data_IF_334933438070
#
_entry.id   IF_334933438070
#
_cell.length_a   1.000
_cell.length_b   1.000
_cell.length_c   1.000
_cell.angle_alpha   90.00
_cell.angle_beta   90.00
_cell.angle_gamma   90.00
#
_symmetry.space_group_name_H-M   'P 1'
#
loop_
_entity.id
_entity.type
_entity.pdbx_description
1 polymer ?
#
# COMPACT_ATOMS: atom_id res chain seq x y z
N UNK A 1 -22.89 1.42 -7.46
CA UNK A 1 -23.45 2.98 -8.17
C UNK A 1 -22.20 3.94 -7.76
N UNK A 2 -21.73 4.15 -8.78
CA UNK A 2 -20.71 5.20 -9.15
C UNK A 2 -20.78 6.50 -8.23
N UNK A 3 -19.86 6.87 -7.34
CA UNK A 3 -19.70 8.11 -6.50
C UNK A 3 -19.13 8.91 -7.48
N UNK A 4 -19.49 9.39 -8.53
CA UNK A 4 -19.78 10.33 -9.40
C UNK A 4 -19.46 11.88 -8.55
N UNK A 5 -18.62 12.99 -8.80
CA UNK A 5 -18.68 14.19 -8.48
C UNK A 5 -20.45 15.03 -9.05
N UNK A 6 -21.10 14.54 -10.46
CA UNK A 6 -22.02 14.80 -11.02
C UNK A 6 -23.28 13.98 -9.72
N UNK A 7 -23.30 13.15 -9.59
CA UNK A 7 -24.38 12.26 -8.20
C UNK A 7 -24.37 13.36 -7.19
N UNK A 8 -23.20 13.53 -6.96
CA UNK A 8 -22.51 14.48 -5.52
C UNK A 8 -23.18 15.82 -5.72
N UNK A 9 -23.20 16.66 -6.50
CA UNK A 9 -23.59 17.70 -7.26
C UNK A 9 -25.23 17.49 -7.19
N UNK A 10 -25.98 16.42 -7.57
CA UNK A 10 -27.18 15.74 -7.67
C UNK A 10 -28.12 15.99 -5.78
N UNK A 11 -27.00 15.75 -5.15
CA UNK A 11 -27.74 15.74 -3.70
C UNK A 11 -27.90 17.00 -2.87
N UNK A 12 -29.01 17.28 -2.05
CA UNK A 12 -29.78 17.98 -1.28
C UNK A 12 -28.55 18.09 -0.22
N UNK A 13 -28.07 19.25 -0.15
CA UNK A 13 -26.83 19.95 0.45
C UNK A 13 -27.47 20.20 2.24
N UNK A 14 -26.78 20.38 2.97
CA UNK A 14 -27.59 20.40 4.48
C UNK A 14 -27.43 21.94 4.60
N UNK A 15 -28.08 22.48 5.73
CA UNK A 15 -28.19 23.90 6.01
C UNK A 15 -26.53 24.17 6.56
N UNK A 16 -26.21 23.56 7.24
CA UNK A 16 -24.92 23.81 7.85
C UNK A 16 -23.41 24.03 6.87
N UNK A 17 -23.83 23.48 5.89
CA UNK A 17 -22.77 23.44 4.43
C UNK A 17 -23.01 24.71 3.84
N UNK A 18 -24.47 25.21 3.56
CA UNK A 18 -24.46 26.12 3.00
C UNK A 18 -24.52 27.60 3.85
N UNK A 19 -24.44 27.64 5.19
CA UNK A 19 -24.33 28.50 5.81
C UNK A 19 -22.76 29.49 6.34
N UNK A 20 -22.24 28.15 5.81
CA UNK A 20 -20.82 28.18 6.14
C UNK A 20 -19.80 28.44 5.13
N UNK A 21 -20.37 27.64 3.79
CA UNK A 21 -19.49 27.97 2.50
C UNK A 21 -20.37 29.15 1.24
N UNK A 22 -21.69 29.39 1.45
CA UNK A 22 -22.42 30.33 0.28
C UNK A 22 -22.81 31.56 1.46
N UNK A 23 -22.05 32.58 1.16
CA UNK A 23 -22.28 33.64 1.73
C UNK A 23 -22.78 34.73 1.01
N UNK A 24 -24.18 34.87 0.22
CA UNK A 24 -24.41 35.86 -0.67
C UNK A 24 -24.59 37.15 -0.11
N UNK A 25 -24.60 37.54 1.14
CA UNK A 25 -24.89 38.88 1.88
C UNK A 25 -25.97 39.31 1.64
N UNK A 26 -25.96 40.75 0.95
CA UNK A 26 -27.31 41.07 0.86
C UNK A 26 -28.49 40.82 -0.14
N UNK A 27 -27.63 39.64 -0.99
CA UNK A 27 -28.16 39.25 -2.23
C UNK A 27 -29.03 38.05 -1.91
N UNK A 28 -29.48 37.78 -0.97
CA UNK A 28 -30.17 36.54 -0.27
C UNK A 28 -31.68 36.22 -0.88
N UNK A 29 -32.20 37.42 -0.85
CA UNK A 29 -33.61 37.77 -1.37
C UNK A 29 -33.62 37.58 -3.58
N UNK A 30 -32.41 38.07 -3.53
CA UNK A 30 -32.41 37.63 -5.16
C UNK A 30 -32.45 36.02 -5.35
N UNK A 31 -31.42 35.82 -4.52
CA UNK A 31 -30.86 34.10 -4.90
C UNK A 31 -32.18 33.49 -4.51
N UNK A 32 -32.80 33.60 -3.47
CA UNK A 32 -33.83 32.77 -3.04
C UNK A 32 -35.27 32.94 -3.83
N UNK A 33 -35.50 34.23 -5.09
CA UNK A 33 -36.12 34.68 -5.85
C UNK A 33 -35.81 33.49 -7.08
N UNK A 34 -34.63 33.62 -7.40
CA UNK A 34 -33.68 32.31 -8.45
C UNK A 34 -33.58 31.15 -8.42
N UNK A 35 -33.80 30.70 -6.56
CA UNK A 35 -34.08 29.21 -6.17
C UNK A 35 -35.64 29.10 -6.61
N UNK A 36 -36.00 30.03 -6.87
CA UNK A 36 -37.79 29.86 -7.48
C UNK A 36 -39.32 29.29 -6.44
N UNK A 37 -38.48 30.33 -4.76
CA UNK A 37 -39.02 30.02 -3.49
C UNK A 37 -40.30 31.37 -4.14
N UNK A 38 -41.41 31.26 -2.94
CA UNK A 38 -42.74 31.66 -2.67
C UNK A 38 -42.13 32.88 -2.32
N UNK A 39 -42.40 34.36 -3.29
CA UNK A 39 -42.35 35.75 -2.84
C UNK A 39 -42.87 35.73 -1.76
N UNK A 40 -44.47 35.79 -1.26
CA UNK A 40 -44.74 36.30 0.24
C UNK A 40 -43.75 35.90 1.21
N UNK A 41 -43.40 34.31 1.22
CA UNK A 41 -42.80 33.69 2.24
C UNK A 41 -41.03 34.14 2.28
N UNK A 42 -40.61 35.04 1.05
CA UNK A 42 -39.75 36.05 1.32
C UNK A 42 -39.59 37.12 1.53
N UNK A 43 -40.57 37.73 1.67
CA UNK A 43 -41.17 38.92 2.20
C UNK A 43 -41.50 38.75 3.15
N UNK A 44 -42.00 37.87 4.09
CA UNK A 44 -42.08 37.75 5.56
C UNK A 44 -40.51 37.57 6.20
N UNK A 45 -39.72 36.63 5.59
CA UNK A 45 -38.26 36.83 6.29
C UNK A 45 -37.88 38.59 6.11
N UNK A 46 -38.14 38.93 4.85
CA UNK A 46 -37.70 40.66 4.94
C UNK A 46 -38.21 41.40 5.73
N UNK A 47 -38.95 40.74 6.30
CA UNK A 47 -39.86 41.83 7.25
C UNK A 47 -39.86 41.49 9.07
N UNK A 48 -39.30 40.10 9.12
CA UNK A 48 -38.90 39.50 10.38
C UNK A 48 -37.69 40.62 11.17
N UNK A 49 -37.39 41.48 10.28
CA UNK A 49 -35.87 42.02 10.89
C UNK A 49 -34.36 41.03 11.16
N UNK A 50 -33.94 41.65 11.76
CA UNK A 50 -32.45 40.54 11.74
C UNK A 50 -31.39 40.95 10.64
N UNK A 51 -30.17 40.40 11.07
CA UNK A 51 -29.02 40.47 9.82
C UNK A 51 -29.17 39.71 8.47
N UNK A 52 -28.69 40.33 7.46
CA UNK A 52 -28.45 39.72 6.74
C UNK A 52 -28.07 37.98 6.47
N UNK A 53 -27.40 37.90 7.05
CA UNK A 53 -26.71 36.74 7.51
C UNK A 53 -27.85 36.27 7.83
N UNK A 54 -28.99 36.18 8.80
CA UNK A 54 -29.67 35.68 9.44
C UNK A 54 -30.74 35.47 8.36
N UNK A 55 -31.19 35.91 7.76
CA UNK A 55 -32.06 36.44 6.84
C UNK A 55 -31.52 35.50 5.64
N UNK A 56 -30.39 34.84 4.98
CA UNK A 56 -29.68 33.61 4.37
C UNK A 56 -30.30 32.96 4.79
N UNK A 57 -29.86 32.37 6.15
CA UNK A 57 -29.98 30.99 6.72
C UNK A 57 -31.08 30.93 6.60
N UNK A 58 -32.50 31.40 6.93
CA UNK A 58 -33.67 31.35 7.01
C UNK A 58 -33.69 31.23 5.34
N UNK A 59 -33.77 31.81 4.52
CA UNK A 59 -34.08 31.61 2.99
C UNK A 59 -33.75 30.34 2.45
N UNK A 60 -32.36 29.96 2.90
CA UNK A 60 -31.95 28.28 2.72
C UNK A 60 -32.77 27.35 3.43
N UNK A 61 -33.26 27.78 4.73
CA UNK A 61 -33.72 26.66 5.49
C UNK A 61 -35.25 26.70 4.89
N UNK A 62 -35.76 27.82 4.50
CA UNK A 62 -36.91 27.79 3.54
C UNK A 62 -36.92 27.02 2.28
N UNK A 63 -35.92 26.84 1.34
CA UNK A 63 -35.56 26.43 -0.01
C UNK A 63 -35.71 24.78 0.40
N UNK A 64 -34.53 24.37 1.83
CA UNK A 64 -34.57 22.68 1.99
C UNK A 64 -35.77 22.31 2.12
N UNK A 65 -36.50 22.96 3.04
CA UNK A 65 -38.14 22.01 3.40
C UNK A 65 -39.04 22.48 2.60
N UNK A 66 -38.61 23.18 1.52
CA UNK A 66 -40.36 23.37 0.33
C UNK A 66 -39.66 22.70 -1.64
N UNK A 67 -38.55 22.64 -1.42
CA UNK A 67 -38.33 22.41 -2.62
C UNK A 67 -37.01 20.07 -2.82
N UNK A 68 -38.51 19.71 -2.87
CA UNK A 68 -38.03 18.04 -2.76
C UNK A 68 -36.74 18.06 -4.12
N UNK A 69 -36.35 18.67 -4.52
CA UNK A 69 -34.83 18.52 -5.78
C UNK A 69 -34.16 19.48 -5.43
N UNK A 70 -34.02 20.25 -4.58
CA UNK A 70 -33.42 20.93 -3.84
C UNK A 70 -31.80 20.08 -3.92
N UNK A 71 -30.46 20.65 -4.24
CA UNK A 71 -29.30 19.88 -4.71
C UNK A 71 -28.17 21.19 -4.75
N UNK A 72 -26.93 20.87 -4.66
CA UNK A 72 -25.91 21.70 -4.72
C UNK A 72 -25.47 22.34 -6.08
N UNK A 73 -25.78 21.31 -7.00
CA UNK A 73 -26.04 21.99 -9.04
C UNK A 73 -26.97 23.17 -8.46
N UNK A 74 -28.38 23.28 -8.16
CA UNK A 74 -29.01 24.43 -8.29
C UNK A 74 -28.93 25.36 -7.76
N UNK A 75 -27.49 25.62 -6.52
CA UNK A 75 -27.28 26.64 -5.84
C UNK A 75 -26.17 27.09 -6.76
N UNK A 76 -25.16 26.11 -7.11
CA UNK A 76 -24.21 26.89 -8.12
C UNK A 76 -25.00 27.36 -9.48
N UNK A 77 -25.61 26.90 -9.95
CA UNK A 77 -26.40 27.58 -11.05
C UNK A 77 -26.94 28.80 -10.96
N UNK A 78 -27.56 28.68 -9.68
CA UNK A 78 -27.85 30.22 -8.99
C UNK A 78 -27.15 31.20 -9.06
N UNK A 79 -26.29 30.93 -8.49
CA UNK A 79 -24.87 31.87 -8.10
C UNK A 79 -24.36 32.40 -9.40
N UNK A 80 -24.49 31.66 -10.65
CA UNK A 80 -23.97 32.12 -11.80
C UNK A 80 -25.21 32.65 -12.78
N UNK A 81 -26.29 33.35 -12.13
CA UNK A 81 -27.06 33.43 -12.95
C UNK A 81 -26.47 35.30 -13.05
N UNK A 82 -26.94 35.88 -14.11
CA UNK A 82 -26.40 37.06 -14.51
C UNK A 82 -26.74 38.02 -13.31
N UNK A 83 -28.06 37.75 -12.66
CA UNK A 83 -29.10 39.21 -11.97
C UNK A 83 -28.35 39.04 -10.61
N UNK A 84 -27.75 37.45 -10.58
CA UNK A 84 -27.41 37.23 -8.90
C UNK A 84 -25.86 37.40 -8.92
N UNK A 85 -25.39 37.59 -10.21
CA UNK A 85 -23.53 37.88 -10.68
C UNK A 85 -22.42 37.39 -9.46
N UNK A 86 -22.78 36.36 -8.42
CA UNK A 86 -21.98 35.92 -7.58
C UNK A 86 -20.95 34.55 -8.25
N UNK A 87 -20.37 35.05 -9.59
CA UNK A 87 -19.58 33.83 -10.06
C UNK A 87 -18.49 33.58 -9.18
N UNK A 88 -17.61 34.25 -8.69
CA UNK A 88 -16.63 34.21 -8.04
C UNK A 88 -16.78 33.03 -6.88
N UNK A 89 -18.29 33.13 -5.98
CA UNK A 89 -18.38 32.87 -4.92
C UNK A 89 -19.18 31.56 -5.50
N UNK A 90 -19.26 31.37 -6.44
CA UNK A 90 -20.02 30.13 -7.25
C UNK A 90 -18.78 28.86 -7.76
N UNK A 91 -17.56 29.52 -7.71
CA UNK A 91 -16.49 29.22 -8.24
C UNK A 91 -15.64 28.34 -6.94
N UNK A 92 -15.73 29.36 -5.83
CA UNK A 92 -15.47 28.80 -4.49
C UNK A 92 -15.86 28.06 -3.96
N UNK A 93 -17.14 27.72 -4.01
CA UNK A 93 -18.34 26.69 -3.64
C UNK A 93 -18.05 25.50 -4.46
N UNK A 94 -17.54 25.68 -5.53
CA UNK A 94 -17.74 24.66 -6.54
C UNK A 94 -16.14 24.30 -5.86
N UNK A 95 -15.22 24.62 -6.00
CA UNK A 95 -14.27 23.92 -5.07
C UNK A 95 -13.73 23.55 -4.12
N UNK A 96 -14.88 24.12 -2.85
CA UNK A 96 -15.03 23.13 -1.43
C UNK A 96 -16.20 22.39 -1.92
N UNK A 97 -16.65 21.94 -2.85
CA UNK A 97 -17.20 21.35 -2.91
C UNK A 97 -16.42 20.05 -3.60
N UNK A 98 -15.76 20.50 -4.32
CA UNK A 98 -14.90 19.44 -5.11
C UNK A 98 -13.73 18.72 -3.42
N UNK A 99 -12.98 19.41 -2.78
CA UNK A 99 -12.53 19.19 -1.73
C UNK A 99 -13.43 18.16 -0.94
N UNK A 100 -14.50 18.59 -0.56
CA UNK A 100 -15.68 17.41 -0.04
C UNK A 100 -16.07 16.17 -0.44
N UNK A 101 -16.07 16.39 -1.61
CA UNK A 101 -16.43 15.07 -2.45
C UNK A 101 -14.90 14.38 -2.31
N UNK A 102 -13.52 15.03 -2.63
CA UNK A 102 -12.51 13.94 -2.58
C UNK A 102 -12.39 13.55 -1.50
N UNK A 103 -12.60 14.09 0.20
CA UNK A 103 -12.55 13.67 1.24
C UNK A 103 -13.42 12.67 2.06
N UNK A 104 -14.73 12.73 1.47
CA UNK A 104 -15.88 11.85 1.89
C UNK A 104 -16.25 11.01 0.99
N UNK A 105 -16.05 11.28 -0.41
CA UNK A 105 -16.79 10.28 -1.38
C UNK A 105 -15.66 9.11 -1.96
N UNK A 106 -14.91 10.04 -2.25
CA UNK A 106 -13.52 9.11 -3.08
C UNK A 106 -12.97 8.03 -2.08
N UNK A 107 -13.52 6.68 -2.44
CA UNK A 107 -13.01 5.94 -1.44
C UNK A 107 -11.12 5.80 -1.42
N UNK A 108 -10.77 5.23 0.13
CA UNK A 108 -9.05 4.71 0.03
C UNK A 108 -8.49 4.48 -1.13
N UNK A 109 -8.91 3.07 -1.24
CA UNK A 109 -8.63 2.65 -2.90
C UNK A 109 -8.33 3.00 -3.97
N UNK A 110 -9.47 4.20 -4.24
CA UNK A 110 -9.30 4.81 -5.72
C UNK A 110 -8.48 5.84 -5.50
N UNK A 111 -8.27 6.51 -4.23
CA UNK A 111 -7.18 7.65 -4.04
C UNK A 111 -6.22 6.53 -4.09
N UNK A 112 -5.63 5.23 -3.59
CA UNK A 112 -4.03 4.51 -3.94
C UNK A 112 -3.99 4.50 -4.86
N UNK A 113 -4.86 3.91 -5.51
CA UNK A 113 -4.50 3.87 -6.83
C UNK A 113 -4.22 5.25 -7.87
N UNK A 114 -4.42 5.79 -7.38
CA UNK A 114 -4.29 7.11 -8.22
C UNK A 114 -3.35 8.52 -8.31
N UNK A 115 -2.72 7.59 -6.35
CA UNK A 115 -1.33 7.98 -6.35
C UNK A 115 -0.63 7.13 -6.80
N UNK A 116 -0.22 5.80 -6.76
CA UNK A 116 0.46 5.28 -7.68
C UNK A 116 0.31 5.30 -9.07
N UNK A 117 -0.38 5.43 -9.93
CA UNK A 117 -0.50 5.62 -11.23
C UNK A 117 -0.34 7.49 -11.48
N UNK A 118 0.22 8.19 -10.62
CA UNK A 118 0.42 9.40 -10.94
C UNK A 118 2.21 9.14 -11.07
N UNK A 119 2.51 7.97 -9.92
CA UNK A 119 4.20 8.14 -10.13
C UNK A 119 4.46 7.07 -10.89
N UNK A 120 3.64 6.01 -12.00
CA UNK A 120 3.98 5.01 -12.17
C UNK A 120 5.16 5.28 -13.39
N UNK A 121 5.22 6.22 -14.32
CA UNK A 121 6.00 6.62 -15.67
C UNK A 121 7.78 6.97 -14.65
N UNK A 122 7.82 7.68 -13.52
CA UNK A 122 8.78 7.86 -12.93
C UNK A 122 9.28 6.56 -12.08
N UNK A 123 8.54 5.69 -11.73
CA UNK A 123 9.23 4.49 -10.91
C UNK A 123 9.78 3.65 -12.19
N UNK A 124 9.02 3.40 -13.20
CA UNK A 124 9.54 2.70 -14.57
C UNK A 124 10.77 3.17 -14.78
N UNK A 125 11.21 4.40 -15.02
CA UNK A 125 12.48 5.45 -15.04
C UNK A 125 13.49 4.77 -14.42
N UNK A 126 13.12 5.07 -12.68
CA UNK A 126 13.96 4.72 -11.87
C UNK A 126 13.93 3.31 -11.62
N UNK A 127 13.46 2.13 -12.17
CA UNK A 127 13.42 0.70 -11.58
C UNK A 127 14.98 0.08 -12.14
N UNK A 128 15.65 0.47 -11.85
CA UNK A 128 16.85 -0.09 -11.97
C UNK A 128 17.58 -1.52 -11.88
N UNK A 129 17.08 -2.19 -10.68
CA UNK A 129 17.02 -3.86 -10.21
C UNK A 129 15.89 -4.25 -10.19
N UNK A 130 15.00 -4.17 -11.10
CA UNK A 130 13.52 -5.06 -10.72
C UNK A 130 13.36 -5.85 -9.93
N UNK A 131 14.64 -6.69 -9.85
CA UNK A 131 14.87 -8.10 -9.21
C UNK A 131 15.23 -8.01 -7.36
N UNK A 132 16.00 -6.84 -7.19
CA UNK A 132 16.10 -6.37 -6.00
C UNK A 132 15.09 -5.98 -5.31
N UNK A 133 14.08 -4.83 -6.07
CA UNK A 133 13.11 -4.53 -5.26
C UNK A 133 11.69 -5.42 -5.51
N UNK A 134 11.98 -6.22 -6.04
CA UNK A 134 10.91 -7.16 -6.07
C UNK A 134 11.21 -8.19 -4.75
N UNK A 135 12.25 -8.70 -4.32
CA UNK A 135 12.86 -9.47 -2.86
C UNK A 135 12.43 -8.92 -1.75
N UNK A 136 12.69 -7.39 -2.15
CA UNK A 136 11.96 -6.58 -0.59
C UNK A 136 10.71 -6.57 -0.63
N UNK A 137 10.00 -6.05 -2.15
CA UNK A 137 8.39 -6.34 -2.04
C UNK A 137 7.73 -7.77 -1.35
N UNK A 138 8.56 -9.10 -2.04
CA UNK A 138 8.22 -10.05 -1.38
C UNK A 138 8.46 -10.08 0.30
N UNK A 139 9.42 -9.72 0.75
CA UNK A 139 9.66 -9.79 2.27
C UNK A 139 8.53 -8.87 3.14
N UNK A 140 7.84 -7.97 2.22
CA UNK A 140 6.70 -7.07 2.97
C UNK A 140 5.05 -7.49 2.64
N UNK A 141 5.09 -8.93 1.66
CA UNK A 141 3.95 -9.60 1.64
C UNK A 141 3.23 -8.48 0.16
N UNK A 142 3.84 -7.62 -0.43
CA UNK A 142 3.51 -6.85 -1.20
C UNK A 142 3.23 -7.60 -2.90
N UNK A 143 4.09 -8.80 -3.26
CA UNK A 143 3.90 -9.52 -4.20
C UNK A 143 4.11 -10.94 -4.03
N UNK A 144 3.43 -12.08 -4.33
CA UNK A 144 3.30 -13.35 -4.22
C UNK A 144 4.50 -13.74 -4.84
N UNK A 145 4.71 -15.21 -4.33
CA UNK A 145 6.07 -15.88 -4.29
C UNK A 145 6.33 -16.33 -5.89
N UNK A 146 4.80 -16.57 -6.43
CA UNK A 146 5.16 -16.60 -8.42
C UNK A 146 5.72 -15.52 -9.11
N UNK A 147 5.20 -14.50 -8.55
CA UNK A 147 5.99 -13.21 -8.80
C UNK A 147 7.34 -12.97 -8.63
N UNK A 148 7.71 -13.26 -7.92
CA UNK A 148 9.26 -13.21 -7.16
C UNK A 148 9.73 -14.04 -8.08
N UNK A 149 9.48 -15.78 -8.41
CA UNK A 149 10.08 -16.32 -8.97
C UNK A 149 10.48 -16.36 -10.64
N UNK A 150 9.34 -15.01 -11.32
CA UNK A 150 9.70 -14.67 -12.50
C UNK A 150 10.64 -13.92 -12.58
N UNK A 151 10.52 -12.65 -11.43
CA UNK A 151 12.27 -11.95 -11.66
C UNK A 151 13.28 -12.62 -11.44
N UNK A 152 13.60 -13.76 -10.33
CA UNK A 152 14.26 -14.14 -10.11
C UNK A 152 14.90 -15.17 -11.33
N UNK A 153 13.86 -15.53 -12.48
CA UNK A 153 14.52 -16.75 -13.73
C UNK A 153 15.43 -15.70 -14.35
N UNK A 154 16.75 -16.67 -14.19
CA UNK A 154 17.69 -16.17 -15.44
C UNK A 154 17.30 -16.48 -16.69
N UNK A 155 16.50 -16.81 -17.45
CA UNK A 155 16.28 -16.53 -18.93
C UNK A 155 16.50 -15.47 -19.66
N UNK A 156 17.56 -15.51 -20.50
CA UNK A 156 18.15 -15.00 -21.58
C UNK A 156 17.13 -14.36 -22.17
N UNK A 157 15.77 -14.88 -22.35
CA UNK A 157 14.78 -14.16 -22.99
C UNK A 157 14.23 -13.19 -22.61
N UNK A 158 13.87 -12.66 -21.60
CA UNK A 158 13.30 -11.75 -20.80
C UNK A 158 14.83 -9.74 -20.17
N UNK A 159 13.90 -9.18 -21.45
CA UNK A 159 14.45 -7.92 -21.29
C UNK A 159 14.18 -7.10 -19.75
N UNK A 160 15.14 -6.14 -19.44
CA UNK A 160 14.69 -5.17 -18.41
C UNK A 160 13.22 -4.84 -18.23
N UNK A 161 12.49 -4.30 -19.26
CA UNK A 161 11.36 -3.77 -19.54
C UNK A 161 10.28 -4.54 -19.28
N UNK A 162 10.55 -5.88 -19.53
CA UNK A 162 9.74 -6.87 -19.43
C UNK A 162 9.89 -7.44 -17.45
N UNK A 163 11.02 -7.45 -17.21
CA UNK A 163 10.87 -7.41 -15.62
C UNK A 163 10.19 -5.71 -14.90
N UNK A 164 10.43 -4.95 -15.96
CA UNK A 164 9.68 -3.82 -14.97
C UNK A 164 8.55 -3.98 -14.92
N UNK A 165 7.68 -4.30 -16.16
CA UNK A 165 6.16 -4.28 -16.35
C UNK A 165 5.52 -5.49 -15.48
N UNK A 166 6.14 -6.40 -15.29
CA UNK A 166 5.76 -7.77 -14.45
C UNK A 166 5.68 -6.99 -13.47
N UNK A 167 6.52 -6.73 -12.56
CA UNK A 167 6.39 -6.09 -11.17
C UNK A 167 5.63 -4.70 -11.14
N UNK A 168 5.18 -3.75 -12.09
CA UNK A 168 4.51 -2.78 -11.98
C UNK A 168 3.10 -3.21 -11.89
N UNK A 169 2.58 -4.02 -12.64
CA UNK A 169 1.64 -4.74 -12.97
C UNK A 169 1.37 -5.64 -11.72
N UNK A 170 2.32 -6.35 -10.84
CA UNK A 170 2.08 -7.23 -9.77
C UNK A 170 1.57 -5.48 -8.92
N UNK A 171 2.24 -4.94 -8.32
CA UNK A 171 1.99 -4.10 -7.35
C UNK A 171 0.92 -3.17 -7.58
N UNK A 172 0.56 -2.95 -9.09
CA UNK A 172 -0.59 -2.20 -9.33
C UNK A 172 -2.16 -3.46 -8.82
N UNK A 173 -1.90 -4.66 -9.36
CA UNK A 173 -2.92 -5.45 -8.64
C UNK A 173 -2.80 -5.91 -7.34
N UNK A 174 -2.02 -5.49 -6.59
CA UNK A 174 -1.88 -5.16 -4.95
C UNK A 174 -2.72 -4.08 -4.45
N UNK A 175 -2.11 -3.42 -5.17
CA UNK A 175 -2.75 -1.86 -4.27
C UNK A 175 -4.32 -1.88 -4.66
N UNK A 176 -4.43 -2.39 -6.02
CA UNK A 176 -6.53 -2.64 -6.36
C UNK A 176 -7.03 -3.23 -5.70
N UNK A 177 -6.65 -4.78 -5.08
CA UNK A 177 -6.52 -5.47 -4.26
C UNK A 177 -6.72 -5.34 -2.41
N UNK A 178 -6.04 -4.89 -2.08
CA UNK A 178 -5.79 -4.03 -0.76
C UNK A 178 -4.61 -2.62 -0.79
N UNK A 179 -5.62 -1.20 -0.99
CA UNK A 179 -5.11 -0.30 -0.93
C UNK A 179 -3.75 0.22 0.54
N UNK A 180 -3.98 -0.58 1.56
CA UNK A 180 -3.10 -0.44 2.68
C UNK A 180 -1.63 -0.84 1.68
N UNK A 181 -1.41 -2.00 1.25
CA UNK A 181 -0.33 -1.98 0.94
C UNK A 181 0.83 -1.01 0.06
N UNK A 182 0.13 -0.05 -0.59
CA UNK A 182 0.70 0.89 -0.93
C UNK A 182 1.86 1.84 -0.02
N UNK A 183 1.00 1.51 1.54
CA UNK A 183 2.46 2.34 2.81
C UNK A 183 3.23 1.60 2.46
N UNK A 184 3.15 -0.01 2.59
CA UNK A 184 4.44 -0.98 2.72
C UNK A 184 5.23 -0.97 1.28
N UNK A 185 4.50 -0.94 0.26
CA UNK A 185 5.30 -0.37 -0.95
C UNK A 185 6.23 0.71 -1.13
N UNK A 186 5.38 1.92 -0.32
CA UNK A 186 6.75 3.33 -0.79
C UNK A 186 7.38 2.91 0.58
N UNK A 187 7.36 2.13 1.14
CA UNK A 187 8.15 2.36 2.56
C UNK A 187 9.35 1.23 1.71
N UNK A 188 9.25 0.20 0.94
CA UNK A 188 10.33 -0.47 0.13
C UNK A 188 11.22 0.26 -0.76
N UNK A 189 10.30 0.91 -1.44
CA UNK A 189 10.66 2.25 -2.46
C UNK A 189 11.51 3.53 -2.04
N UNK A 190 11.25 3.65 -0.88
CA UNK A 190 12.00 5.16 0.56
C UNK A 190 13.78 3.89 0.16
N UNK A 191 13.61 2.73 0.76
CA UNK A 191 14.61 2.28 0.99
C UNK A 191 15.79 2.17 -0.23
N UNK A 192 15.21 1.62 -1.15
CA UNK A 192 16.13 1.90 -2.58
C UNK A 192 16.46 3.00 -3.13
N UNK A 193 17.66 3.36 -3.15
CA UNK A 193 18.64 4.39 -3.55
C UNK A 193 18.00 5.30 -4.56
N UNK A 194 17.56 4.35 -5.77
CA UNK A 194 17.34 4.69 -7.04
C UNK A 194 15.83 5.45 -7.08
N UNK A 195 15.23 4.74 -6.42
CA UNK A 195 13.24 4.92 -6.50
C UNK A 195 13.04 5.63 -4.82
N UNK A 196 13.85 6.68 -4.34
CA UNK A 196 13.60 6.37 -2.64
C UNK A 196 13.29 8.08 -2.84
N UNK A 197 13.06 8.57 -3.99
CA UNK A 197 12.37 10.06 -4.17
C UNK A 197 10.79 9.74 -4.54
N UNK A 198 11.10 9.07 -5.25
CA UNK A 198 9.34 8.45 -5.04
C UNK A 198 8.58 7.71 -4.32
N UNK A 199 9.45 7.04 -3.89
CA UNK A 199 8.90 6.05 -2.77
C UNK A 199 8.16 7.15 -1.26
N UNK A 200 9.12 8.27 -0.88
CA UNK A 200 8.78 9.41 -0.31
C UNK A 200 7.77 10.34 -1.07
N UNK A 201 7.61 10.60 -1.55
CA UNK A 201 6.63 11.60 -2.55
C UNK A 201 5.36 10.69 -2.61
N UNK A 202 5.39 8.95 -2.53
CA UNK A 202 3.94 8.30 -2.21
C UNK A 202 3.80 8.43 -1.36
N UNK A 203 4.32 8.18 -0.13
CA UNK A 203 4.56 8.06 1.40
C UNK A 203 3.56 9.19 1.84
N UNK A 204 4.17 10.43 1.51
CA UNK A 204 3.80 11.81 1.77
C UNK A 204 2.20 11.99 1.21
N UNK A 205 1.89 11.61 0.23
CA UNK A 205 0.26 11.77 -0.41
C UNK A 205 -0.38 10.52 -0.04
N UNK A 206 -0.02 9.32 0.44
CA UNK A 206 -0.58 8.53 1.16
C UNK A 206 -0.79 9.12 2.52
N UNK A 207 -0.32 9.77 2.69
CA UNK A 207 -0.47 10.41 4.37
C UNK A 207 -1.12 11.61 4.70
N UNK A 208 -1.41 12.32 3.37
CA UNK A 208 -2.22 13.18 3.52
C UNK A 208 -3.60 12.92 3.20
N UNK A 209 -3.85 11.59 1.93
CA UNK A 209 -5.01 11.82 1.24
C UNK A 209 -5.76 10.41 1.63
N UNK A 210 -5.12 9.43 2.92
CA UNK A 210 -5.62 8.71 2.87
C UNK A 210 -5.35 8.24 4.56
N UNK A 211 -6.18 9.13 5.24
CA UNK A 211 -6.06 8.97 6.90
C UNK A 211 -6.15 7.85 7.50
N UNK A 212 -5.67 8.15 8.56
CA UNK A 212 -4.76 6.57 9.69
C UNK A 212 -6.34 5.92 10.36
N UNK A 213 -7.70 6.74 10.17
CA UNK A 213 -8.66 6.43 11.47
C UNK A 213 -8.92 5.00 11.09
N UNK A 214 -9.00 4.21 10.09
CA UNK A 214 -8.83 3.28 10.11
C UNK A 214 -8.04 1.61 9.88
N UNK A 215 -7.20 2.41 10.40
CA UNK A 215 -6.24 1.39 11.01
C UNK A 215 -6.02 0.46 12.37
N UNK A 216 -7.47 0.78 13.03
CA UNK A 216 -8.11 0.06 14.22
C UNK A 216 -8.60 -1.37 13.53
N UNK A 217 -9.11 -1.75 12.54
CA UNK A 217 -8.76 -2.49 12.10
C UNK A 217 -7.93 -3.88 11.97
N UNK A 218 -6.91 -3.71 12.57
CA UNK A 218 -5.82 -5.05 12.94
C UNK A 218 -6.87 -5.86 12.91
N UNK A 219 -6.85 -6.98 11.40
CA UNK A 219 -7.12 -8.22 11.61
C UNK A 219 -5.78 -8.54 11.78
N UNK A 220 -5.64 -9.33 12.85
CA UNK A 220 -4.85 -10.17 13.69
C UNK A 220 -4.58 -10.73 12.71
N UNK A 221 -3.33 -11.07 12.01
CA UNK A 221 -3.43 -12.50 11.30
C UNK A 221 -3.80 -13.56 12.50
N UNK A 222 -4.55 -14.24 11.65
CA UNK A 222 -5.57 -15.29 12.06
C UNK A 222 -4.78 -16.18 11.65
N UNK A 223 -4.54 -16.84 13.46
CA UNK A 223 -3.73 -18.08 13.11
C UNK A 223 -4.21 -19.14 12.63
N UNK A 224 -4.34 -18.90 11.07
CA UNK A 224 -4.64 -20.21 10.34
C UNK A 224 -3.54 -21.37 10.88
N UNK A 225 -3.75 -22.55 11.54
CA UNK A 225 -3.24 -23.66 11.92
C UNK A 225 -2.70 -24.08 10.58
N UNK A 226 -1.41 -23.17 10.03
CA UNK A 226 -0.48 -23.34 8.87
C UNK A 226 0.24 -24.50 9.21
N UNK A 227 0.89 -25.20 8.23
CA UNK A 227 1.50 -26.40 8.26
C UNK A 227 2.89 -26.10 8.98
N UNK A 228 3.90 -26.54 9.21
CA UNK A 228 5.29 -26.71 9.93
C UNK A 228 6.52 -25.52 8.95
N UNK A 229 5.81 -26.50 7.56
CA UNK A 229 6.33 -25.49 5.93
C UNK A 229 6.27 -24.25 6.40
N UNK A 230 4.40 -23.77 6.26
CA UNK A 230 3.87 -22.53 5.95
C UNK A 230 4.24 -21.96 6.94
N UNK A 231 4.72 -22.15 8.47
CA UNK A 231 5.49 -21.06 9.14
C UNK A 231 7.07 -21.43 8.91
N UNK A 232 7.18 -21.75 8.70
CA UNK A 232 8.89 -21.92 8.23
C UNK A 232 9.27 -20.90 7.06
N UNK A 233 8.12 -21.66 5.85
CA UNK A 233 8.43 -20.70 4.57
C UNK A 233 8.24 -19.14 5.12
N UNK A 234 7.21 -18.66 6.18
CA UNK A 234 6.75 -17.35 6.61
C UNK A 234 7.99 -16.74 7.01
N UNK A 235 8.55 -17.40 8.08
CA UNK A 235 9.74 -16.93 8.55
C UNK A 235 11.29 -16.97 7.93
N UNK A 236 11.35 -17.40 6.79
CA UNK A 236 12.12 -17.55 5.66
C UNK A 236 11.65 -16.11 4.72
N UNK A 237 10.44 -15.72 4.61
CA UNK A 237 9.73 -15.05 3.74
C UNK A 237 9.81 -13.52 4.75
N UNK A 238 9.99 -13.47 5.66
CA UNK A 238 10.07 -12.31 6.61
C UNK A 238 11.50 -11.97 6.50
N UNK A 239 12.21 -12.78 6.60
CA UNK A 239 13.52 -12.26 6.16
C UNK A 239 14.34 -12.05 4.61
N UNK A 240 13.83 -12.39 4.03
CA UNK A 240 13.84 -12.60 2.81
C UNK A 240 15.22 -11.52 2.17
N UNK A 241 14.56 -10.09 2.23
CA UNK A 241 15.09 -9.24 1.82
C UNK A 241 16.10 -8.57 2.73
N UNK A 242 16.38 -9.04 3.54
CA UNK A 242 17.82 -8.75 4.42
C UNK A 242 18.64 -9.83 3.74
N UNK A 243 18.18 -11.19 3.60
CA UNK A 243 18.80 -12.73 3.26
C UNK A 243 19.75 -12.11 1.79
N UNK A 244 18.86 -11.25 0.96
CA UNK A 244 18.97 -10.95 -0.79
C UNK A 244 19.56 -10.07 -0.26
N UNK A 245 20.29 -9.04 0.39
CA UNK A 245 21.46 -8.10 0.46
C UNK A 245 22.79 -8.22 1.09
N UNK A 246 22.69 -9.45 2.14
CA UNK A 246 23.82 -9.44 3.09
C UNK A 246 24.71 -10.87 2.74
N UNK A 247 24.14 -11.73 1.69
CA UNK A 247 24.51 -12.70 1.06
C UNK A 247 25.61 -12.74 0.31
N UNK A 248 26.96 -12.61 0.46
CA UNK A 248 28.24 -12.11 -0.42
C UNK A 248 29.07 -13.59 -1.21
N UNK A 249 28.34 -14.63 -0.77
CA UNK A 249 29.18 -15.58 -0.83
C UNK A 249 28.33 -16.90 -1.78
N UNK A 250 27.27 -16.49 -1.89
CA UNK A 250 26.27 -17.40 -2.54
C UNK A 250 26.85 -18.85 -2.98
N UNK A 251 27.82 -19.09 -3.83
CA UNK A 251 28.49 -20.02 -4.28
C UNK A 251 28.62 -20.81 -3.08
N UNK A 252 29.36 -20.57 -2.47
CA UNK A 252 29.88 -20.75 -1.04
C UNK A 252 29.04 -21.69 -0.16
N UNK A 253 27.95 -20.88 0.10
CA UNK A 253 27.03 -21.18 0.84
C UNK A 253 26.04 -22.21 0.24
N UNK A 254 25.86 -22.32 -1.21
CA UNK A 254 25.17 -23.45 -1.67
C UNK A 254 25.40 -24.95 -1.71
N UNK A 255 26.99 -24.90 -1.54
CA UNK A 255 27.76 -25.88 -1.75
C UNK A 255 27.92 -26.61 -0.07
N UNK A 256 27.99 -25.77 0.90
CA UNK A 256 27.78 -25.89 1.93
C UNK A 256 26.07 -26.59 2.21
N UNK A 257 25.11 -25.78 1.96
CA UNK A 257 23.80 -26.70 2.37
C UNK A 257 23.32 -27.57 1.28
N UNK A 258 23.92 -27.54 0.25
CA UNK A 258 23.93 -29.18 -0.70
C UNK A 258 24.41 -29.83 0.14
N UNK A 259 25.66 -30.28 0.54
CA UNK A 259 26.06 -31.06 1.54
C UNK A 259 25.58 -31.54 2.56
N UNK A 260 24.76 -30.49 3.08
CA UNK A 260 23.17 -30.99 3.95
C UNK A 260 21.97 -31.41 3.75
N UNK A 261 21.58 -30.42 2.69
CA UNK A 261 20.62 -31.24 1.94
C UNK A 261 20.47 -31.93 0.42
N UNK A 262 20.69 -33.08 0.39
CA UNK A 262 21.25 -33.73 -0.98
C UNK A 262 20.16 -33.31 -1.78
N UNK A 263 18.77 -32.69 -1.67
CA UNK A 263 17.71 -32.51 -2.83
C UNK A 263 17.58 -31.40 -2.86
N UNK A 264 18.56 -30.87 -3.01
CA UNK A 264 18.55 -29.09 -3.53
C UNK A 264 19.36 -29.21 -4.69
N UNK A 265 18.50 -29.04 -5.73
CA UNK A 265 19.45 -28.84 -6.99
C UNK A 265 19.69 -27.24 -6.95
N UNK A 266 20.66 -26.82 -6.09
CA UNK A 266 21.91 -25.71 -6.42
C UNK A 266 22.58 -25.65 -7.46
N UNK A 267 22.04 -25.62 -8.56
CA UNK A 267 22.68 -26.10 -10.16
C UNK A 267 23.66 -24.17 -10.17
N UNK A 268 25.16 -23.55 -9.17
CA UNK A 268 24.92 -22.37 -9.59
C UNK A 268 25.71 -22.41 -10.98
N UNK A 269 24.79 -21.34 -11.85
CA UNK A 269 25.70 -20.96 -12.94
C UNK A 269 27.01 -20.59 -12.92
N UNK A 270 28.14 -20.77 -13.49
CA UNK A 270 29.53 -20.53 -13.75
C UNK A 270 29.19 -19.00 -14.37
N UNK A 271 29.97 -17.85 -13.59
CA UNK A 271 29.95 -16.81 -14.66
C UNK A 271 29.35 -15.73 -14.13
N UNK A 272 28.22 -15.64 -13.62
CA UNK A 272 27.25 -14.95 -13.30
C UNK A 272 27.70 -13.48 -12.37
N UNK A 273 26.52 -12.57 -12.00
CA UNK A 273 26.86 -11.93 -11.30
C UNK A 273 26.23 -12.63 -9.77
N UNK A 274 27.17 -11.78 -8.54
CA UNK A 274 26.76 -12.43 -7.39
C UNK A 274 25.20 -12.00 -6.80
N UNK A 275 24.38 -10.97 -7.63
CA UNK A 275 23.09 -11.06 -7.14
C UNK A 275 22.35 -12.08 -7.71
N UNK A 276 22.76 -12.60 -8.96
CA UNK A 276 21.96 -13.36 -9.64
C UNK A 276 22.29 -14.75 -8.99
N UNK A 277 23.21 -15.00 -8.48
CA UNK A 277 23.91 -16.01 -7.92
C UNK A 277 23.19 -16.45 -6.38
N UNK A 278 22.72 -14.90 -5.67
CA UNK A 278 22.09 -14.69 -4.55
C UNK A 278 20.44 -15.34 -5.12
N UNK A 279 20.07 -14.96 -5.92
CA UNK A 279 18.37 -15.05 -6.50
C UNK A 279 18.21 -16.60 -6.69
N UNK A 280 19.04 -17.30 -7.22
CA UNK A 280 19.63 -18.78 -7.41
C UNK A 280 19.37 -19.96 -6.15
N UNK A 281 20.66 -19.44 -5.38
CA UNK A 281 20.43 -19.33 -4.12
C UNK A 281 19.00 -19.75 -3.15
N UNK A 282 18.61 -18.16 -2.91
CA UNK A 282 17.55 -18.30 -2.38
C UNK A 282 16.23 -18.73 -2.77
N UNK A 283 16.44 -18.87 -4.12
CA UNK A 283 15.15 -19.84 -4.57
C UNK A 283 15.18 -21.13 -3.99
N UNK A 284 16.23 -21.48 -4.73
CA UNK A 284 16.66 -23.15 -4.50
C UNK A 284 16.18 -23.35 -2.61
N UNK A 285 16.54 -22.42 -1.56
CA UNK A 285 16.32 -22.66 -0.34
C UNK A 285 14.71 -22.44 -0.18
N UNK A 286 14.22 -21.29 -0.45
CA UNK A 286 12.28 -21.59 -0.30
C UNK A 286 12.41 -22.85 -1.15
N UNK A 287 12.45 -23.19 -1.77
CA UNK A 287 11.73 -24.84 -2.49
C UNK A 287 11.95 -25.25 -1.57
N UNK A 288 13.02 -25.56 -0.93
CA UNK A 288 13.79 -26.90 0.19
C UNK A 288 13.23 -26.68 1.56
N UNK A 289 12.74 -25.50 1.86
CA UNK A 289 12.08 -25.14 2.88
C UNK A 289 10.47 -25.07 2.90
N UNK A 290 10.30 -25.09 1.80
CA UNK A 290 8.32 -25.18 1.38
C UNK A 290 7.95 -27.05 1.46
N UNK A 291 8.91 -28.09 0.86
CA UNK A 291 9.35 -29.16 1.24
C UNK A 291 9.06 -29.70 2.57
N UNK A 292 10.09 -29.11 3.03
CA UNK A 292 10.04 -29.60 4.49
C UNK A 292 10.66 -28.67 5.64
N UNK A 293 9.87 -28.41 6.24
CA UNK A 293 10.78 -27.17 7.23
C UNK A 293 11.69 -27.22 7.62
N UNK A 294 12.18 -28.85 8.34
CA UNK A 294 13.44 -28.39 8.98
C UNK A 294 14.84 -28.08 8.59
N UNK A 295 14.83 -28.04 7.00
CA UNK A 295 16.20 -27.31 6.01
C UNK A 295 15.74 -25.71 6.35
N UNK A 296 15.32 -25.01 7.02
CA UNK A 296 15.40 -23.74 7.70
C UNK A 296 16.46 -23.35 8.75
N UNK A 297 15.83 -24.69 9.39
CA UNK A 297 17.38 -24.98 10.50
C UNK A 297 18.72 -25.04 9.88
N UNK A 298 18.69 -25.95 8.94
CA UNK A 298 20.16 -26.76 7.99
C UNK A 298 20.33 -25.04 7.15
N UNK A 299 19.76 -24.13 6.62
CA UNK A 299 20.21 -22.84 5.76
C UNK A 299 21.18 -22.49 7.09
N UNK A 300 20.42 -21.99 8.06
CA UNK A 300 20.41 -21.13 9.20
C UNK A 300 21.60 -21.50 10.08
N UNK A 301 22.31 -22.66 10.63
CA UNK A 301 22.89 -23.39 10.41
C UNK A 301 24.74 -23.11 9.40
N UNK A 302 24.19 -22.64 8.09
CA UNK A 302 25.20 -22.60 7.40
C UNK A 302 25.31 -20.89 6.89
N UNK A 303 24.44 -20.16 7.22
CA UNK A 303 24.39 -18.99 7.43
C UNK A 303 25.04 -18.35 8.64
N UNK A 304 25.48 -18.87 9.59
CA UNK A 304 26.19 -18.75 11.02
C UNK A 304 27.64 -19.25 10.78
N UNK A 305 27.66 -20.23 9.64
CA UNK A 305 29.67 -20.22 9.44
C UNK A 305 30.08 -18.72 9.00
N UNK A 306 29.13 -17.93 8.17
CA UNK A 306 29.75 -16.54 7.18
C UNK A 306 29.50 -15.36 8.57
N UNK A 307 30.67 -14.72 8.60
CA UNK A 307 30.41 -13.22 9.26
C UNK A 307 29.33 -12.39 9.11
N UNK A 308 29.27 -12.06 8.03
CA UNK A 308 28.02 -10.85 7.03
C UNK A 308 26.55 -11.78 7.39
N UNK A 309 26.34 -12.67 7.86
CA UNK A 309 25.19 -13.21 7.89
C UNK A 309 24.75 -14.67 9.13
N UNK A 310 25.76 -14.14 10.14
CA UNK A 310 25.31 -14.60 11.12
C UNK A 310 24.79 -14.28 12.17
N UNK A 311 24.42 -12.76 12.36
CA UNK A 311 23.55 -12.51 13.15
C UNK A 311 21.99 -12.26 12.23
N UNK A 312 22.06 -12.52 10.94
CA UNK A 312 20.52 -12.88 9.98
C UNK A 312 20.05 -14.53 10.71
N UNK A 313 21.12 -15.14 10.88
CA UNK A 313 20.99 -16.54 11.23
C UNK A 313 20.30 -17.04 12.44
N UNK A 314 21.26 -15.95 13.48
CA UNK A 314 20.71 -16.25 15.47
C UNK A 314 19.60 -15.80 15.08
N UNK A 315 19.06 -14.31 14.79
CA UNK A 315 17.98 -13.94 14.44
C UNK A 315 16.54 -14.99 14.05
N UNK A 316 17.19 -15.30 12.85
CA UNK A 316 15.80 -16.48 12.22
C UNK A 316 15.69 -17.57 13.21
N UNK A 317 17.37 -18.09 13.44
CA UNK A 317 17.35 -19.64 14.66
C UNK A 317 16.56 -19.09 15.63
N UNK A 318 16.13 -17.91 16.58
CA UNK A 318 15.30 -17.80 17.63
C UNK A 318 14.01 -17.76 17.19
N UNK A 319 13.22 -17.03 15.76
CA UNK A 319 12.44 -17.51 15.47
C UNK A 319 11.60 -18.77 15.06
N UNK A 320 12.89 -19.34 14.47
CA UNK A 320 12.31 -20.63 14.20
C UNK A 320 11.84 -21.55 15.99
N UNK A 321 13.12 -21.69 16.78
CA UNK A 321 12.66 -22.19 17.92
C UNK A 321 11.33 -21.90 19.06
N UNK A 322 11.05 -20.34 18.43
CA UNK A 322 9.92 -20.13 19.27
C UNK A 322 8.61 -20.91 18.51
N UNK A 323 8.74 -21.17 16.89
CA UNK A 323 7.64 -21.77 16.33
C UNK A 323 7.50 -23.15 16.56
N UNK A 324 8.86 -23.80 16.83
CA UNK A 324 9.46 -25.46 16.41
C UNK A 324 9.80 -26.51 17.62
N UNK A 325 9.87 -25.42 18.85
CA UNK A 325 10.51 -26.20 20.12
C UNK A 325 9.20 -26.25 21.08
N UNK A 326 8.60 -27.17 20.91
CA UNK A 326 8.32 -27.52 22.25
C UNK A 326 9.26 -27.69 23.17
N UNK A 327 9.44 -27.42 24.65
CA UNK A 327 10.26 -27.29 25.37
C UNK A 327 10.49 -28.96 25.77
N UNK A 328 10.88 -29.70 25.21
CA UNK A 328 11.35 -30.86 25.16
C UNK A 328 12.28 -31.86 23.81
N UNK A 329 12.75 -31.02 23.37
CA UNK A 329 13.75 -31.40 22.43
C UNK A 329 14.98 -31.16 23.11
N UNK A 330 16.15 -32.35 23.24
CA UNK A 330 17.28 -31.86 24.25
C UNK A 330 18.04 -31.47 23.13
N UNK A 331 19.20 -30.28 23.35
CA UNK A 331 20.41 -30.36 22.67
C UNK A 331 21.12 -30.78 22.32
N UNK A 332 21.02 -32.31 22.93
CA UNK A 332 21.89 -33.54 22.30
C UNK A 332 21.67 -34.42 21.39
N UNK A 333 21.00 -33.94 20.11
CA UNK A 333 21.18 -35.25 19.25
C UNK A 333 21.91 -33.80 17.85
N UNK A 334 22.27 -32.88 17.99
CA UNK A 334 23.10 -32.10 17.24
C UNK A 334 24.35 -31.98 17.33
N UNK A 335 24.87 -32.10 18.92
CA UNK A 335 26.20 -32.10 19.24
C UNK A 335 26.99 -33.28 19.04
N UNK A 336 25.97 -34.50 18.71
CA UNK A 336 26.17 -36.04 18.57
C UNK A 336 26.67 -35.97 17.08
N UNK A 337 26.23 -35.08 16.27
CA UNK A 337 26.58 -34.99 14.61
C UNK A 337 28.02 -34.04 14.48
N UNK A 338 28.23 -33.49 15.81
CA UNK A 338 29.56 -32.65 15.95
C UNK A 338 30.91 -33.34 16.58
N UNK A 339 30.76 -34.23 16.96
CA UNK A 339 31.55 -35.22 17.65
C UNK A 339 32.54 -35.95 16.95
N UNK A 340 32.50 -36.04 15.82
CA UNK A 340 33.31 -37.18 15.39
C UNK A 340 34.33 -35.95 13.74
N UNK A 341 35.00 -34.95 13.93
CA UNK A 341 35.89 -34.47 13.13
C UNK A 341 37.08 -33.67 14.31
N UNK A 342 37.28 -33.85 15.43
CA UNK A 342 38.41 -34.12 15.70
C UNK A 342 39.02 -35.74 16.05
N UNK A 343 40.68 -35.68 16.03
CA UNK A 343 41.38 -36.79 15.89
C UNK A 343 41.64 -37.37 14.93
N UNK A 344 42.49 -37.09 14.15
CA UNK A 344 43.63 -37.79 13.62
C UNK A 344 44.20 -37.23 12.64
N UNK A 345 45.74 -37.27 13.29
CA UNK A 345 46.86 -35.93 12.92
C UNK A 345 47.33 -35.91 11.55
#
# INVERSE_FOLDING_TARGET
>A
MENSFSTFLSATPTIKELAEHVNVSTNWFIVGTMLNLDQRRLQSIREQGGSDTQKMIDMFNLWLNTTPTASRRLVLETLRITVVGENTLADEYKKKLEELYEATCVPPSTKAVSILQRNSQSLNEALVSPVQVSQLLYCKRCISEATLDEMERMDQGRSLDDKKTTLLTAIQETVSSDYRKLKDIATVLSDVEETRHIGNEIMTKYEEKISQEDDSAVVQPQEVAGSNEDRASDILRNNYGSLSQLITQPVCMARRFHEKVISVSCNMPTGVSVSDSRAVLLKAVRDAVHSNYKHLELFVTVLRKFSETAHIGDAIFQKYKQCFHDGNSSIEEIECLLGTAAISQ
#
